data_IF_624241064084
#
_entry.id   IF_624241064084
#
_cell.length_a   1.000
_cell.length_b   1.000
_cell.length_c   1.000
_cell.angle_alpha   90.00
_cell.angle_beta   90.00
_cell.angle_gamma   90.00
#
_symmetry.space_group_name_H-M   'P 1'
#
loop_
_entity.id
_entity.type
_entity.pdbx_description
1 polymer ?
#
# COMPACT_ATOMS: atom_id res chain seq x y z
N UNK A 1 -9.78 11.01 76.59
CA UNK A 1 -10.26 10.79 75.30
C UNK A 1 -9.78 9.44 74.36
N UNK A 2 -11.22 9.60 73.68
CA UNK A 2 -11.13 8.00 72.88
C UNK A 2 -10.14 8.09 71.84
N UNK A 3 -9.58 7.31 71.30
CA UNK A 3 -9.29 7.01 70.20
C UNK A 3 -9.80 5.89 69.55
N UNK A 4 -10.29 6.65 68.13
CA UNK A 4 -11.05 5.47 67.26
C UNK A 4 -10.00 4.01 66.93
N UNK A 5 -10.74 3.04 67.22
CA UNK A 5 -10.28 1.98 66.51
C UNK A 5 -10.86 1.72 65.25
N UNK A 6 -9.74 1.42 64.25
CA UNK A 6 -10.70 0.41 63.15
C UNK A 6 -11.69 0.85 62.32
N UNK A 7 -11.42 1.73 61.15
CA UNK A 7 -12.06 1.26 59.71
C UNK A 7 -10.66 0.99 59.13
N UNK A 8 -11.28 -0.74 59.50
CA UNK A 8 -10.34 -1.46 58.35
C UNK A 8 -11.32 -1.74 56.95
N UNK A 9 -11.11 -1.32 56.09
CA UNK A 9 -10.70 -1.77 54.59
C UNK A 9 -10.68 -0.96 53.41
N UNK A 10 -9.54 -1.23 52.53
CA UNK A 10 -9.87 -1.03 51.16
C UNK A 10 -9.30 -0.08 50.96
N UNK A 11 -8.18 0.65 50.80
CA UNK A 11 -7.38 1.49 49.21
C UNK A 11 -5.63 1.58 49.47
N UNK A 12 -5.52 0.27 49.69
CA UNK A 12 -3.73 -0.12 49.39
C UNK A 12 -4.26 -0.53 47.97
N UNK A 13 -3.66 0.08 47.53
CA UNK A 13 -2.87 -0.21 46.02
C UNK A 13 -4.07 -0.57 45.12
N UNK A 14 -4.16 0.34 43.72
CA UNK A 14 -3.76 -0.45 42.20
C UNK A 14 -3.34 0.93 41.40
N UNK A 15 -1.87 0.75 41.66
CA UNK A 15 -0.97 1.45 40.75
C UNK A 15 -1.53 0.53 39.07
N UNK A 16 -1.72 0.98 37.93
CA UNK A 16 -1.12 0.16 36.78
C UNK A 16 -1.52 -1.12 36.25
N UNK A 17 -2.11 -1.69 36.40
CA UNK A 17 -1.95 -3.20 35.34
C UNK A 17 -3.15 -2.59 33.94
N UNK A 18 -2.28 -2.44 32.76
CA UNK A 18 -2.31 -2.76 31.41
C UNK A 18 -2.91 -4.29 31.19
N UNK A 19 -4.13 -4.84 31.30
CA UNK A 19 -4.48 -5.99 30.97
C UNK A 19 -3.66 -6.56 29.65
N UNK A 20 -2.33 -6.81 30.03
CA UNK A 20 -2.06 -7.49 28.71
C UNK A 20 -3.20 -8.98 28.77
N UNK A 21 -4.23 -9.05 27.88
CA UNK A 21 -4.65 -10.75 27.68
C UNK A 21 -3.76 -11.39 26.99
N UNK A 22 -2.48 -12.08 27.51
CA UNK A 22 -2.51 -12.96 26.93
C UNK A 22 -3.25 -14.43 27.30
N UNK A 23 -3.94 -14.27 26.51
CA UNK A 23 -4.65 -15.71 26.39
C UNK A 23 -3.89 -16.73 25.36
N UNK A 24 -3.29 -17.73 26.32
CA UNK A 24 -2.08 -18.72 25.70
C UNK A 24 -2.88 -19.67 25.39
N UNK A 25 -3.16 -20.04 24.04
CA UNK A 25 -3.09 -21.43 23.38
C UNK A 25 -2.87 -21.27 21.94
N UNK A 26 -2.11 -21.72 21.16
CA UNK A 26 -1.75 -21.55 19.73
C UNK A 26 -0.25 -21.13 19.53
N UNK A 27 1.00 -21.78 20.15
CA UNK A 27 2.09 -21.39 19.45
C UNK A 27 2.34 -21.71 18.04
N UNK A 28 1.73 -21.21 17.22
CA UNK A 28 1.72 -19.89 16.19
C UNK A 28 2.22 -18.94 16.10
N UNK A 29 2.94 -18.62 16.92
CA UNK A 29 3.10 -16.78 17.20
C UNK A 29 3.56 -16.20 15.26
N UNK A 30 2.60 -15.80 14.88
CA UNK A 30 2.57 -15.11 13.28
C UNK A 30 3.63 -13.79 13.68
N UNK A 31 4.92 -14.11 12.78
CA UNK A 31 5.93 -12.74 12.76
C UNK A 31 5.13 -11.91 12.58
N UNK A 32 5.08 -10.82 13.91
CA UNK A 32 4.80 -9.43 13.36
C UNK A 32 5.80 -8.56 12.98
N UNK A 33 5.81 -7.56 11.91
CA UNK A 33 6.51 -7.13 10.73
C UNK A 33 6.47 -5.60 11.96
N UNK A 34 5.29 -5.20 12.23
CA UNK A 34 4.90 -3.62 13.03
C UNK A 34 4.30 -4.06 14.74
N UNK A 35 4.59 -3.14 15.58
CA UNK A 35 3.92 -3.35 16.74
C UNK A 35 2.49 -2.42 16.19
N UNK A 36 2.36 -1.57 15.44
CA UNK A 36 0.76 -0.78 15.34
C UNK A 36 0.01 -1.66 14.58
N UNK A 37 -1.20 -2.52 15.06
CA UNK A 37 -2.00 -3.45 14.10
C UNK A 37 -2.41 -2.59 12.69
N UNK A 38 -2.48 -1.31 12.60
CA UNK A 38 -2.71 -0.68 11.25
C UNK A 38 -1.49 -0.78 10.30
N UNK A 39 -0.54 -0.39 10.62
CA UNK A 39 0.55 -0.65 9.84
C UNK A 39 1.23 -1.88 9.60
N UNK A 40 0.56 -3.15 10.54
CA UNK A 40 1.07 -4.12 10.03
C UNK A 40 0.15 -5.22 9.35
N UNK A 41 -1.07 -4.75 9.14
CA UNK A 41 -2.65 -5.38 8.08
C UNK A 41 -1.70 -4.71 7.29
N UNK A 42 -1.27 -3.40 6.51
CA UNK A 42 -1.03 -2.71 5.34
C UNK A 42 0.30 -3.07 4.78
N UNK A 43 0.99 -3.56 6.24
CA UNK A 43 2.42 -4.84 5.36
C UNK A 43 2.72 -6.12 4.97
N UNK A 44 1.40 -6.83 5.29
CA UNK A 44 0.62 -8.18 4.95
C UNK A 44 -0.12 -7.89 3.54
N UNK A 45 -0.83 -7.02 3.67
CA UNK A 45 -1.45 -7.02 2.41
C UNK A 45 -0.33 -6.34 1.26
N UNK A 46 0.75 -6.18 1.32
CA UNK A 46 1.92 -5.09 0.55
C UNK A 46 2.93 -6.81 0.04
N UNK A 47 2.82 -7.44 1.62
CA UNK A 47 3.54 -9.12 1.18
C UNK A 47 2.88 -10.30 0.43
N UNK A 48 1.43 -9.89 0.96
CA UNK A 48 0.71 -10.89 -0.12
C UNK A 48 0.84 -10.61 -1.52
N UNK A 49 0.69 -9.32 -2.42
CA UNK A 49 1.05 -8.48 -3.45
C UNK A 49 2.51 -9.37 -3.89
N UNK A 50 3.34 -9.52 -3.64
CA UNK A 50 4.68 -9.70 -3.61
C UNK A 50 4.58 -11.14 -4.99
N UNK A 51 3.70 -11.64 -4.66
CA UNK A 51 2.85 -12.93 -6.12
C UNK A 51 2.78 -12.56 -7.16
N UNK A 52 1.72 -11.36 -6.77
CA UNK A 52 1.68 -10.59 -8.72
C UNK A 52 2.84 -9.89 -9.07
N UNK A 53 3.59 -9.70 -8.21
CA UNK A 53 4.75 -8.16 -9.18
C UNK A 53 4.87 -6.87 -8.70
N UNK A 54 3.67 -7.15 -7.44
CA UNK A 54 2.84 -5.61 -7.12
C UNK A 54 3.96 -5.11 -6.01
N UNK A 55 4.70 -5.48 -4.94
CA UNK A 55 5.69 -5.35 -4.35
C UNK A 55 7.12 -6.13 -4.40
N UNK A 56 7.98 -5.99 -3.56
CA UNK A 56 9.17 -7.18 -3.34
C UNK A 56 9.17 -7.47 -1.79
N UNK A 57 9.49 -8.62 -1.83
CA UNK A 57 9.45 -9.04 0.05
C UNK A 57 10.47 -8.30 0.62
N UNK A 58 11.76 -8.07 -0.40
CA UNK A 58 12.78 -7.39 0.24
C UNK A 58 12.68 -5.98 0.78
N UNK A 59 11.74 -5.31 -0.10
CA UNK A 59 11.40 -3.90 -0.12
C UNK A 59 10.50 -3.64 1.14
N UNK A 60 9.82 -4.47 1.10
CA UNK A 60 8.71 -4.57 2.35
C UNK A 60 8.97 -5.18 3.80
N UNK A 61 9.93 -5.65 3.91
CA UNK A 61 10.92 -6.16 5.15
C UNK A 61 11.68 -4.88 5.78
N UNK A 62 12.43 -4.48 4.58
CA UNK A 62 13.42 -3.09 4.65
C UNK A 62 12.49 -1.66 5.06
N UNK A 63 11.32 -2.07 4.44
CA UNK A 63 9.94 -0.86 5.12
C UNK A 63 9.66 -0.92 6.40
N UNK A 64 9.53 -2.49 6.95
CA UNK A 64 8.47 -2.43 7.92
C UNK A 64 10.02 -2.17 9.49
N UNK A 65 11.09 -2.42 8.93
CA UNK A 65 12.22 -1.89 9.56
C UNK A 65 12.57 -0.39 9.63
N UNK A 66 12.30 0.53 8.60
CA UNK A 66 12.73 1.71 8.84
C UNK A 66 11.27 2.53 9.22
N UNK A 67 9.95 2.15 9.39
CA UNK A 67 8.82 2.55 9.70
C UNK A 67 9.00 2.74 11.26
N UNK A 68 8.81 4.26 11.29
CA UNK A 68 8.27 4.76 13.21
C UNK A 68 7.12 4.37 13.19
N UNK A 69 6.55 2.85 14.40
CA UNK A 69 5.19 3.23 14.59
C UNK A 69 4.29 4.28 15.30
N UNK A 70 3.40 4.33 15.29
CA UNK A 70 2.45 5.31 14.76
C UNK A 70 2.62 6.58 14.23
N UNK A 71 3.91 6.80 13.47
CA UNK A 71 4.35 7.89 12.55
C UNK A 71 3.77 7.99 11.41
N UNK A 72 2.61 8.19 11.12
CA UNK A 72 2.02 8.23 9.58
C UNK A 72 2.72 8.89 8.37
N UNK A 73 3.85 10.02 8.89
CA UNK A 73 4.64 10.85 8.13
C UNK A 73 5.76 9.81 8.14
N UNK A 74 5.91 9.48 8.63
CA UNK A 74 7.39 7.82 8.49
C UNK A 74 6.62 7.32 7.13
N UNK A 75 5.64 6.71 7.64
CA UNK A 75 5.30 5.58 6.98
C UNK A 75 4.66 6.15 5.53
N UNK A 76 4.28 7.25 5.18
CA UNK A 76 4.11 7.60 4.05
C UNK A 76 5.53 8.40 3.31
N UNK A 77 6.16 8.65 3.98
CA UNK A 77 7.64 9.07 3.28
C UNK A 77 8.89 8.07 2.68
N UNK A 78 8.41 6.87 3.84
CA UNK A 78 9.63 5.53 3.29
C UNK A 78 8.74 5.12 2.21
N UNK A 79 7.34 5.14 1.43
CA UNK A 79 6.87 4.46 0.68
C UNK A 79 7.25 5.47 -0.79
N UNK A 80 7.15 6.61 -0.32
CA UNK A 80 7.76 7.55 -1.67
C UNK A 80 8.70 7.91 -1.74
N UNK A 81 9.54 7.15 -1.01
CA UNK A 81 11.31 6.96 -1.70
C UNK A 81 11.47 5.74 -2.17
N UNK A 82 10.77 4.65 -1.38
CA UNK A 82 11.07 3.11 -2.23
C UNK A 82 10.46 3.37 -3.52
N UNK A 83 9.12 3.99 -4.15
CA UNK A 83 8.24 4.55 -5.02
C UNK A 83 9.44 4.97 -6.07
N UNK A 84 10.16 6.46 -5.63
CA UNK A 84 10.82 7.06 -6.43
C UNK A 84 11.88 6.19 -7.20
N UNK A 85 13.16 4.78 -5.77
CA UNK A 85 14.00 4.27 -6.20
C UNK A 85 13.46 3.42 -7.55
N UNK A 86 12.10 2.08 -7.05
CA UNK A 86 11.99 1.61 -8.38
C UNK A 86 11.28 2.05 -9.59
N UNK A 87 11.14 3.57 -9.75
CA UNK A 87 10.73 4.01 -10.80
C UNK A 87 12.03 4.41 -11.51
N UNK A 88 13.31 5.03 -10.78
CA UNK A 88 14.56 4.92 -11.06
C UNK A 88 14.76 3.60 -11.94
N UNK A 89 14.96 2.54 -10.88
CA UNK A 89 15.40 1.14 -11.36
C UNK A 89 14.75 0.62 -12.63
N UNK A 90 12.99 1.14 -13.19
CA UNK A 90 12.56 0.73 -14.04
C UNK A 90 12.99 1.54 -15.63
N UNK A 91 13.07 2.44 -15.34
CA UNK A 91 13.91 3.44 -16.25
C UNK A 91 15.70 2.76 -16.52
N UNK A 92 16.39 2.64 -15.78
CA UNK A 92 17.48 2.11 -15.93
C UNK A 92 17.28 0.57 -16.83
N UNK A 93 16.38 -0.12 -16.42
CA UNK A 93 16.37 -1.45 -17.07
C UNK A 93 16.09 -1.61 -18.40
N UNK A 94 17.17 -2.21 -19.13
CA UNK A 94 16.69 -2.82 -20.84
C UNK A 94 15.81 -3.49 -21.07
N UNK A 95 15.14 -4.47 -19.93
CA UNK A 95 14.36 -5.61 -20.43
C UNK A 95 12.67 -4.90 -20.26
N UNK A 96 12.12 -5.11 -21.42
CA UNK A 96 10.79 -4.34 -21.38
C UNK A 96 9.97 -5.14 -19.71
N UNK A 97 9.95 -6.71 -19.80
CA UNK A 97 9.19 -7.71 -19.11
C UNK A 97 9.33 -6.71 -17.40
N UNK A 98 10.83 -7.01 -16.91
CA UNK A 98 11.57 -6.27 -15.73
C UNK A 98 10.71 -5.27 -15.50
N UNK A 99 10.99 -3.95 -16.65
CA UNK A 99 10.65 -2.64 -16.51
C UNK A 99 8.98 -2.58 -15.98
N UNK A 100 8.33 -3.02 -17.05
CA UNK A 100 7.03 -3.37 -16.63
C UNK A 100 6.80 -3.87 -15.16
N UNK A 101 6.97 -5.16 -14.67
CA UNK A 101 6.88 -5.68 -13.35
C UNK A 101 7.55 -4.43 -12.14
N UNK A 102 8.80 -3.83 -12.30
CA UNK A 102 9.18 -2.50 -11.56
C UNK A 102 8.10 -1.41 -11.86
N UNK A 103 7.79 -1.14 -12.89
CA UNK A 103 7.26 0.26 -12.94
C UNK A 103 5.45 -0.33 -12.10
N UNK A 104 5.03 -1.37 -12.37
CA UNK A 104 4.11 -1.91 -10.90
C UNK A 104 4.16 -1.87 -9.59
N UNK A 105 5.20 -2.21 -9.25
CA UNK A 105 6.16 -2.03 -7.96
C UNK A 105 5.90 -0.42 -7.62
N UNK A 106 6.53 0.56 -8.13
CA UNK A 106 6.69 1.51 -8.26
C UNK A 106 5.27 2.43 -7.91
N UNK A 107 4.42 2.11 -8.72
CA UNK A 107 2.61 2.11 -8.57
C UNK A 107 2.05 2.03 -7.43
N UNK A 108 2.24 0.73 -6.78
CA UNK A 108 1.79 -0.09 -5.56
C UNK A 108 2.15 0.89 -4.76
N UNK A 109 3.56 1.12 -4.66
CA UNK A 109 4.26 2.04 -3.56
C UNK A 109 3.43 3.37 -3.29
N UNK A 110 3.37 4.12 -4.79
CA UNK A 110 2.83 5.39 -4.64
C UNK A 110 1.38 5.10 -3.75
N UNK A 111 0.82 3.95 -4.48
CA UNK A 111 -0.55 3.73 -3.33
C UNK A 111 -0.62 3.92 -2.09
N UNK A 112 0.29 3.31 -1.26
CA UNK A 112 0.55 2.75 -0.55
C UNK A 112 1.02 4.54 0.43
N UNK A 113 1.72 5.33 -0.12
CA UNK A 113 2.38 6.43 0.15
C UNK A 113 1.22 7.47 0.40
N UNK A 114 -0.06 7.26 0.01
CA UNK A 114 -1.11 8.11 -0.20
C UNK A 114 -2.07 7.38 0.97
N UNK A 115 -1.76 6.54 1.44
CA UNK A 115 -2.89 5.65 2.40
C UNK A 115 -3.29 6.80 3.25
N UNK A 116 -2.24 6.69 4.12
CA UNK A 116 -3.07 7.89 5.29
C UNK A 116 -2.86 9.05 5.68
N UNK A 117 -2.99 9.50 4.02
CA UNK A 117 -2.99 11.19 3.74
C UNK A 117 -4.54 11.47 3.90
N UNK A 118 -5.62 10.97 4.71
CA UNK A 118 -6.93 11.02 3.45
C UNK A 118 -7.39 12.53 4.15
N UNK A 119 -6.85 12.98 4.93
CA UNK A 119 -7.33 14.49 5.34
C UNK A 119 -6.43 15.48 5.03
N UNK A 120 -5.07 15.61 4.83
CA UNK A 120 -3.84 16.49 4.38
C UNK A 120 -3.74 16.23 3.49
N UNK A 121 -4.45 16.08 2.08
CA UNK A 121 -4.15 16.19 1.07
C UNK A 121 -2.92 17.71 0.78
N UNK A 122 -2.89 18.88 1.04
CA UNK A 122 -2.48 19.92 1.13
C UNK A 122 -1.19 19.91 1.43
N UNK A 123 -0.73 19.72 2.71
CA UNK A 123 0.43 19.70 2.99
C UNK A 123 1.04 19.23 2.51
N UNK A 124 1.26 17.90 2.33
CA UNK A 124 2.72 17.31 1.81
C UNK A 124 2.45 17.00 -0.09
N UNK A 125 2.95 17.36 -0.73
CA UNK A 125 2.96 17.87 -2.13
C UNK A 125 3.26 16.47 -2.80
N UNK A 126 3.57 15.79 -2.29
CA UNK A 126 4.02 14.40 -2.55
C UNK A 126 3.23 13.30 -3.74
N UNK A 127 2.33 13.02 -2.79
CA UNK A 127 1.53 11.56 -3.11
C UNK A 127 0.93 11.69 -4.81
N UNK A 128 0.20 12.45 -5.27
CA UNK A 128 -0.72 12.90 -6.53
C UNK A 128 0.25 13.20 -7.45
N UNK A 129 1.04 14.21 -7.33
CA UNK A 129 2.18 14.45 -8.30
C UNK A 129 3.01 13.35 -8.94
N UNK A 130 4.01 12.48 -8.04
CA UNK A 130 4.91 11.44 -8.56
C UNK A 130 3.67 10.37 -8.43
N UNK A 131 2.87 9.95 -8.30
CA UNK A 131 2.29 8.93 -9.00
C UNK A 131 1.43 8.05 -10.05
N UNK A 132 0.95 9.91 -11.25
CA UNK A 132 0.91 10.11 -11.98
C UNK A 132 1.82 9.34 -13.56
N UNK A 133 3.14 9.93 -13.46
CA UNK A 133 3.91 9.49 -14.26
C UNK A 133 4.29 8.20 -14.16
N UNK A 134 4.23 7.27 -12.63
CA UNK A 134 4.94 5.86 -12.77
C UNK A 134 3.90 5.56 -13.55
N UNK A 135 2.16 5.43 -13.17
CA UNK A 135 1.06 4.84 -13.71
C UNK A 135 0.83 4.75 -15.33
N UNK A 136 1.06 6.31 -15.74
CA UNK A 136 1.34 6.77 -17.30
C UNK A 136 2.37 5.81 -18.15
N UNK A 137 3.43 5.81 -17.75
CA UNK A 137 4.81 4.98 -17.75
C UNK A 137 4.74 3.60 -17.78
N UNK A 138 3.95 2.45 -16.48
CA UNK A 138 3.28 1.73 -16.54
C UNK A 138 2.59 1.44 -17.67
N UNK A 139 1.63 2.09 -18.02
CA UNK A 139 0.73 1.96 -19.35
C UNK A 139 1.19 1.51 -20.39
N UNK A 140 2.01 2.57 -21.24
CA UNK A 140 3.02 2.21 -21.89
C UNK A 140 3.98 1.65 -22.24
N UNK A 141 4.50 1.18 -21.44
CA UNK A 141 4.75 0.14 -21.60
C UNK A 141 4.36 -1.89 -21.48
N UNK A 142 3.36 -1.40 -20.64
CA UNK A 142 2.31 -2.37 -21.22
C UNK A 142 1.82 -2.94 -21.82
N UNK A 143 1.55 -2.08 -22.65
CA UNK A 143 0.91 -2.09 -24.52
C UNK A 143 2.48 -2.03 -25.35
N UNK A 144 3.25 -2.02 -25.01
CA UNK A 144 4.20 -2.31 -26.01
C UNK A 144 4.08 -3.84 -26.20
N UNK A 145 3.79 -4.30 -25.29
CA UNK A 145 3.57 -6.33 -25.51
C UNK A 145 1.91 -6.84 -25.63
N UNK A 146 0.87 -6.11 -25.80
CA UNK A 146 -0.06 -6.80 -26.50
C UNK A 146 0.79 -7.41 -27.78
N UNK A 147 0.38 -8.40 -28.29
CA UNK A 147 0.76 -9.07 -29.13
C UNK A 147 -0.12 -8.61 -29.70
N UNK A 148 0.44 -7.92 -31.37
CA UNK A 148 -0.18 -7.37 -32.28
C UNK A 148 -0.49 -8.94 -33.56
N UNK A 149 -0.93 -9.81 -32.47
CA UNK A 149 -1.82 -11.25 -33.65
C UNK A 149 -2.75 -9.91 -34.24
N UNK A 150 -2.55 -9.22 -35.37
CA UNK A 150 -3.82 -8.56 -36.31
C UNK A 150 -4.70 -9.68 -36.77
N UNK A 151 -4.97 -11.04 -36.35
CA UNK A 151 -5.58 -12.39 -36.85
C UNK A 151 -6.44 -12.44 -35.56
N UNK A 152 -6.27 -11.77 -34.32
CA UNK A 152 -7.25 -12.15 -33.21
C UNK A 152 -8.31 -11.15 -33.41
N UNK A 153 -7.98 -9.66 -33.47
CA UNK A 153 -9.10 -8.65 -33.69
C UNK A 153 -10.23 -8.79 -34.36
N UNK A 154 -10.02 -9.69 -35.37
CA UNK A 154 -11.33 -10.22 -36.57
C UNK A 154 -12.28 -10.94 -35.87
N UNK A 155 -12.12 -11.90 -34.68
CA UNK A 155 -12.86 -12.78 -34.10
C UNK A 155 -13.55 -12.08 -33.61
N UNK A 156 -12.84 -11.50 -32.49
CA UNK A 156 -13.65 -10.69 -31.05
C UNK A 156 -14.37 -9.38 -31.35
N UNK A 157 -14.47 -8.61 -32.35
CA UNK A 157 -15.19 -7.72 -32.92
C UNK A 157 -17.19 -7.65 -32.90
N UNK A 158 -17.13 -9.20 -33.02
CA UNK A 158 -18.53 -9.58 -32.93
C UNK A 158 -19.03 -9.45 -31.47
N UNK A 159 -18.21 -10.33 -30.71
CA UNK A 159 -18.77 -10.35 -29.57
C UNK A 159 -18.41 -9.72 -28.57
N UNK A 160 -17.40 -8.89 -28.73
CA UNK A 160 -17.09 -8.02 -27.72
C UNK A 160 -17.75 -6.48 -27.39
N UNK A 161 -18.61 -6.12 -28.03
CA UNK A 161 -19.82 -5.45 -27.78
C UNK A 161 -20.28 -5.28 -26.41
N UNK A 162 -20.46 -6.38 -26.15
CA UNK A 162 -21.42 -6.34 -24.95
C UNK A 162 -20.68 -6.78 -23.46
N UNK A 163 -19.75 -6.98 -23.70
CA UNK A 163 -18.83 -7.83 -22.18
C UNK A 163 -17.81 -6.40 -21.96
N UNK A 164 -17.32 -5.83 -22.91
CA UNK A 164 -16.46 -3.86 -22.47
C UNK A 164 -17.52 -3.45 -22.25
N UNK A 165 -18.60 -3.23 -22.20
CA UNK A 165 -19.80 -2.26 -21.67
C UNK A 165 -19.42 -2.10 -19.88
N UNK A 166 -19.42 -3.96 -19.34
CA UNK A 166 -20.04 -4.12 -18.19
C UNK A 166 -18.53 -3.54 -17.09
N UNK A 167 -17.35 -3.91 -18.04
CA UNK A 167 -16.15 -3.98 -16.92
C UNK A 167 -15.33 -2.51 -17.01
N UNK A 168 -15.84 -1.47 -18.07
CA UNK A 168 -15.36 -0.15 -18.19
C UNK A 168 -16.08 0.81 -17.15
N UNK A 169 -17.37 0.18 -16.41
CA UNK A 169 -17.94 1.49 -15.32
C UNK A 169 -17.26 1.14 -14.38
N UNK A 170 -16.48 0.34 -13.74
CA UNK A 170 -15.21 0.64 -12.36
C UNK A 170 -13.99 1.37 -12.55
N UNK A 171 -13.41 1.34 -13.70
CA UNK A 171 -12.36 1.90 -14.28
C UNK A 171 -12.52 3.11 -14.48
N UNK A 172 -13.75 3.67 -14.43
CA UNK A 172 -13.95 5.58 -14.72
C UNK A 172 -14.04 6.08 -13.40
N UNK A 173 -13.91 6.18 -12.65
CA UNK A 173 -13.52 6.93 -11.14
C UNK A 173 -11.72 7.43 -11.18
N UNK A 174 -11.51 6.71 -12.02
CA UNK A 174 -10.01 7.54 -11.79
C UNK A 174 -9.07 8.27 -12.73
N UNK A 175 -10.17 8.37 -14.02
CA UNK A 175 -9.85 9.29 -14.95
C UNK A 175 -10.43 10.64 -15.39
N UNK A 176 -10.94 11.24 -13.84
CA UNK A 176 -11.36 12.80 -13.70
C UNK A 176 -9.64 13.30 -13.71
N UNK A 177 -9.53 13.70 -14.36
CA UNK A 177 -9.08 15.59 -14.98
C UNK A 177 -7.70 15.29 -16.21
N UNK A 178 -7.98 14.55 -16.88
CA UNK A 178 -7.32 14.36 -18.33
C UNK A 178 -7.97 14.67 -19.62
N UNK A 179 -8.97 15.75 -19.55
CA UNK A 179 -9.83 16.26 -20.90
C UNK A 179 -10.00 17.70 -20.09
N UNK A 180 -9.46 18.48 -21.37
CA UNK A 180 -9.40 20.33 -21.08
C UNK A 180 -8.56 20.88 -20.23
N UNK A 181 -8.10 21.62 -20.89
CA UNK A 181 -8.03 22.78 -22.16
C UNK A 181 -6.93 23.27 -22.01
N UNK A 182 -6.41 23.47 -23.67
CA UNK A 182 -5.44 24.49 -24.08
C UNK A 182 -4.23 24.79 -23.67
#
# INVERSE_FOLDING_TARGET
>A
MKFPSTVFAALVGIASAQQTNQSGFDTWDTLRLSPDSAFHFQLLILLGMSTYRGADVADVLGAANAIVPGNFTSFNATFAELATLKQAQALATKNKVSARDTFFQAASYWRYADFFNHGNRIAVPIGIQVSKPSVSRYVQVSKSKLPSCSSCIAFVGILSAFIVQSLCYDFNLFTVTTDRAS
#
